data_IF_952177325411
#
_entry.id   IF_952177325411
#
_cell.length_a   1.000
_cell.length_b   1.000
_cell.length_c   1.000
_cell.angle_alpha   90.00
_cell.angle_beta   90.00
_cell.angle_gamma   90.00
#
_symmetry.space_group_name_H-M   'P 1'
#
loop_
_entity.id
_entity.type
_entity.pdbx_description
1 polymer ?
#
# COMPACT_ATOMS: atom_id res chain seq x y z
N UNK A 1 11.43 34.93 12.79
CA UNK A 1 12.26 35.88 13.88
C UNK A 1 13.33 36.65 13.14
N UNK A 2 13.75 37.86 12.49
CA UNK A 2 15.16 38.12 12.10
C UNK A 2 15.91 38.83 12.86
N UNK A 3 15.74 38.44 14.02
CA UNK A 3 16.73 38.44 15.38
C UNK A 3 17.23 37.19 15.13
N UNK A 4 17.26 35.95 14.29
CA UNK A 4 18.07 34.69 14.56
C UNK A 4 19.33 35.19 13.53
N UNK A 5 20.70 35.14 13.72
CA UNK A 5 21.53 34.56 13.14
C UNK A 5 21.94 33.79 12.24
N UNK A 6 22.83 34.12 10.91
CA UNK A 6 22.72 33.20 9.86
C UNK A 6 22.80 31.52 10.13
N UNK A 7 23.71 31.65 11.49
CA UNK A 7 24.88 30.96 12.06
C UNK A 7 23.22 29.79 12.88
N UNK A 8 22.54 30.14 13.54
CA UNK A 8 21.08 29.61 13.61
C UNK A 8 20.13 28.97 12.57
N UNK A 9 20.13 29.86 11.26
CA UNK A 9 19.01 29.49 10.34
C UNK A 9 20.05 28.35 9.38
N UNK A 10 21.42 28.31 9.28
CA UNK A 10 22.36 27.00 8.94
C UNK A 10 21.81 25.93 10.06
N UNK A 11 21.79 26.16 11.06
CA UNK A 11 21.43 24.93 11.86
C UNK A 11 20.03 24.26 11.80
N UNK A 12 18.89 25.20 11.68
CA UNK A 12 17.56 24.63 11.46
C UNK A 12 17.59 24.18 10.23
N UNK A 13 18.03 25.17 8.97
CA UNK A 13 17.98 24.01 7.63
C UNK A 13 18.45 22.45 7.84
N UNK A 14 19.77 22.21 8.58
CA UNK A 14 19.82 20.86 8.64
C UNK A 14 18.87 19.55 9.50
N UNK A 15 18.52 20.46 10.38
CA UNK A 15 17.09 20.10 11.21
C UNK A 15 16.42 19.77 10.02
N UNK A 16 15.41 20.33 9.03
CA UNK A 16 14.94 20.27 8.22
C UNK A 16 14.57 19.35 7.28
N UNK A 17 16.72 19.50 6.47
CA UNK A 17 17.16 18.34 5.82
C UNK A 17 16.37 17.20 6.49
N UNK A 18 17.02 16.76 8.02
CA UNK A 18 17.08 15.24 8.36
C UNK A 18 15.42 15.14 8.61
N UNK A 19 14.35 16.22 8.36
CA UNK A 19 13.43 15.65 8.65
C UNK A 19 12.46 15.22 6.92
N UNK A 20 13.41 16.27 6.25
CA UNK A 20 12.40 15.34 4.43
C UNK A 20 13.53 14.14 4.30
N UNK A 21 14.52 13.96 5.08
CA UNK A 21 15.53 12.31 4.54
C UNK A 21 14.20 11.32 5.78
N UNK A 22 13.74 11.42 6.59
CA UNK A 22 12.77 10.59 7.40
C UNK A 22 11.55 10.53 6.85
N UNK A 23 11.61 11.48 6.02
CA UNK A 23 9.72 11.25 5.46
C UNK A 23 10.39 10.27 4.30
N UNK A 24 11.64 10.65 3.32
CA UNK A 24 11.89 10.14 2.33
C UNK A 24 12.06 8.66 2.02
N UNK A 25 12.29 8.62 4.20
CA UNK A 25 12.33 6.85 4.42
C UNK A 25 11.45 6.37 4.60
N UNK A 26 10.10 6.98 5.54
CA UNK A 26 8.62 6.73 5.37
C UNK A 26 7.73 6.39 4.12
N UNK A 27 8.36 7.51 2.73
CA UNK A 27 7.47 7.07 1.51
C UNK A 27 8.72 5.82 0.80
N UNK A 28 9.76 5.44 1.53
CA UNK A 28 10.39 4.25 1.01
C UNK A 28 10.09 2.79 1.96
N UNK A 29 9.24 3.01 2.64
CA UNK A 29 8.63 1.89 3.46
C UNK A 29 8.42 1.04 2.55
N UNK A 30 8.41 -0.33 3.14
CA UNK A 30 8.48 -1.83 2.60
C UNK A 30 7.41 -2.52 3.61
N UNK A 31 6.48 -3.09 2.63
CA UNK A 31 5.84 -4.69 3.38
C UNK A 31 5.96 -5.95 2.78
N UNK A 32 6.69 -6.97 3.55
CA UNK A 32 6.98 -8.24 2.93
C UNK A 32 7.82 -8.14 1.58
N UNK A 33 9.10 -6.90 2.02
CA UNK A 33 10.02 -7.13 0.73
C UNK A 33 9.27 -6.11 -0.31
N UNK A 34 8.13 -5.73 -0.42
CA UNK A 34 7.69 -4.99 -1.65
C UNK A 34 7.27 -3.33 -0.81
N UNK A 35 7.98 -2.35 -2.24
CA UNK A 35 7.53 -0.99 -1.27
C UNK A 35 5.88 -0.77 -1.39
N UNK A 36 5.42 -0.10 -0.14
CA UNK A 36 3.89 0.36 -0.18
C UNK A 36 3.37 1.35 -0.92
N UNK A 37 4.21 2.13 -1.34
CA UNK A 37 4.22 3.47 -2.56
C UNK A 37 4.67 3.41 -3.65
N UNK A 38 5.38 2.24 -3.77
CA UNK A 38 5.96 2.39 -5.05
C UNK A 38 4.66 1.94 -6.61
N UNK A 39 3.36 1.92 -6.69
CA UNK A 39 2.54 1.79 -7.20
C UNK A 39 2.45 0.60 -7.59
N UNK A 40 2.90 -0.11 -9.09
CA UNK A 40 2.67 -1.64 -9.83
C UNK A 40 4.39 -1.65 -9.78
N UNK A 41 4.80 -0.77 -9.74
CA UNK A 41 6.28 -0.98 -9.56
C UNK A 41 7.00 -1.18 -7.84
N UNK A 42 6.36 -2.11 -7.38
CA UNK A 42 6.65 -2.82 -5.84
C UNK A 42 8.18 -3.45 -5.97
N UNK A 43 8.26 -3.54 -6.89
CA UNK A 43 10.19 -3.92 -6.77
C UNK A 43 11.38 -3.31 -6.49
N UNK A 44 10.88 -1.78 -7.04
CA UNK A 44 11.92 -0.45 -6.95
C UNK A 44 11.46 0.28 -5.83
N UNK A 45 12.42 1.38 -5.19
CA UNK A 45 12.60 1.96 -4.46
C UNK A 45 11.56 3.52 -4.77
N UNK A 46 10.61 3.57 -4.67
CA UNK A 46 9.45 4.90 -4.50
C UNK A 46 10.20 6.35 -5.20
N UNK A 47 11.48 6.28 -4.01
CA UNK A 47 12.06 7.55 -3.71
C UNK A 47 13.98 7.21 -4.23
N UNK A 48 14.63 7.83 -4.95
CA UNK A 48 15.55 7.80 -5.12
C UNK A 48 16.39 9.30 -5.01
N UNK A 49 17.69 9.75 -5.02
CA UNK A 49 18.28 11.29 -4.28
C UNK A 49 18.23 10.94 -6.74
N UNK A 50 17.91 12.18 -7.28
CA UNK A 50 17.88 12.89 -8.27
C UNK A 50 19.34 12.54 -9.08
N UNK A 51 20.80 12.66 -8.14
CA UNK A 51 21.68 12.34 -9.14
C UNK A 51 21.92 11.04 -9.39
N UNK A 52 21.13 10.19 -8.78
CA UNK A 52 21.00 8.76 -9.06
C UNK A 52 19.78 8.05 -10.16
N UNK A 53 18.84 9.09 -10.17
CA UNK A 53 18.27 8.61 -11.95
C UNK A 53 18.30 9.66 -12.61
N UNK A 54 18.20 10.84 -12.54
CA UNK A 54 18.58 11.72 -13.15
C UNK A 54 19.45 13.20 -13.35
N UNK A 55 20.84 12.35 -13.04
CA UNK A 55 21.97 13.03 -12.80
C UNK A 55 22.20 14.15 -13.61
N UNK A 56 21.45 14.57 -15.04
CA UNK A 56 21.46 15.73 -15.51
C UNK A 56 20.79 16.59 -15.22
N UNK A 57 19.57 16.55 -14.43
CA UNK A 57 18.85 17.54 -13.62
C UNK A 57 19.37 18.71 -13.41
N UNK A 58 20.71 20.16 -13.42
CA UNK A 58 20.98 20.71 -13.23
C UNK A 58 20.58 21.33 -12.02
N UNK A 59 20.73 20.49 -10.70
CA UNK A 59 20.23 21.14 -9.60
C UNK A 59 22.67 21.58 -9.07
N UNK A 60 21.92 23.13 -9.11
CA UNK A 60 23.34 23.83 -8.94
C UNK A 60 23.45 24.73 -7.59
N UNK A 61 23.25 24.52 -6.27
CA UNK A 61 23.28 25.33 -5.71
C UNK A 61 22.92 24.47 -4.03
N UNK A 62 23.86 24.28 -2.87
CA UNK A 62 25.24 24.82 -2.55
C UNK A 62 25.76 23.26 -3.59
N UNK A 63 27.32 23.31 -4.16
CA UNK A 63 27.77 22.27 -4.64
C UNK A 63 28.45 21.10 -3.75
N UNK A 64 28.49 21.45 -2.47
CA UNK A 64 28.47 20.22 -1.33
C UNK A 64 27.64 20.58 0.02
N UNK A 65 26.82 19.40 0.61
CA UNK A 65 26.14 19.25 1.95
C UNK A 65 24.60 18.72 1.28
N UNK A 66 24.22 18.69 2.64
CA UNK A 66 22.59 18.02 2.38
C UNK A 66 21.51 18.94 2.00
N UNK A 67 21.93 20.13 1.77
CA UNK A 67 21.26 20.98 0.62
C UNK A 67 21.51 20.65 -0.63
N UNK A 68 21.79 19.89 -1.54
CA UNK A 68 22.64 19.29 -2.51
C UNK A 68 21.55 18.60 -2.76
N UNK A 69 20.98 17.46 -2.59
CA UNK A 69 20.18 16.57 -2.19
C UNK A 69 19.00 16.10 -2.91
N UNK A 70 18.40 15.79 -4.09
CA UNK A 70 16.97 15.75 -4.13
C UNK A 70 16.41 15.06 -4.53
N UNK A 71 15.22 14.62 -3.68
CA UNK A 71 14.59 13.03 -3.65
C UNK A 71 13.35 13.39 -4.67
N UNK A 72 13.80 12.48 -5.57
CA UNK A 72 12.74 12.28 -6.84
C UNK A 72 11.73 10.92 -6.88
N UNK A 73 10.60 11.12 -7.16
CA UNK A 73 9.79 9.81 -7.21
C UNK A 73 9.83 9.29 -8.78
N UNK A 74 10.18 7.72 -8.38
CA UNK A 74 10.28 6.84 -9.41
C UNK A 74 9.53 7.16 -10.97
N UNK A 75 10.30 7.62 -11.74
CA UNK A 75 9.44 7.54 -12.94
C UNK A 75 8.35 7.00 -14.38
N UNK A 76 9.12 5.46 -13.74
CA UNK A 76 8.19 4.37 -14.41
C UNK A 76 6.96 4.93 -14.21
N UNK A 77 6.02 4.80 -15.58
CA UNK A 77 4.83 4.62 -15.75
C UNK A 77 3.68 3.78 -14.92
N UNK A 78 4.57 2.06 -14.65
CA UNK A 78 4.09 1.48 -13.38
C UNK A 78 4.09 1.93 -11.94
N UNK A 79 4.81 2.73 -11.90
CA UNK A 79 4.72 3.84 -10.22
C UNK A 79 4.09 4.13 -10.01
N UNK A 80 3.53 4.95 -10.97
CA UNK A 80 2.10 5.91 -11.08
C UNK A 80 0.96 5.82 -11.05
N UNK A 81 0.89 4.39 -10.95
CA UNK A 81 -0.73 2.95 -11.10
C UNK A 81 -0.81 2.87 -9.88
N UNK A 82 -1.67 2.43 -9.35
CA UNK A 82 -2.63 1.86 -8.31
C UNK A 82 -2.67 0.37 -8.63
N UNK A 83 -2.07 -0.56 -7.52
CA UNK A 83 -2.45 -1.86 -7.62
C UNK A 83 -3.83 -2.08 -6.43
N UNK A 84 -4.41 -3.14 -7.81
CA UNK A 84 -5.78 -3.47 -7.18
C UNK A 84 -5.81 -5.00 -6.97
N UNK A 85 -6.43 -5.64 -6.05
CA UNK A 85 -6.60 -6.98 -5.68
C UNK A 85 -8.28 -7.03 -6.17
N UNK A 86 -8.44 -8.70 -6.72
CA UNK A 86 -9.59 -8.94 -6.97
C UNK A 86 -10.22 -9.70 -5.46
N UNK A 87 -11.04 -9.60 -4.78
CA UNK A 87 -11.52 -10.39 -3.76
C UNK A 87 -12.63 -11.35 -4.13
N UNK A 88 -13.85 -10.87 -4.83
CA UNK A 88 -14.69 -11.77 -5.51
C UNK A 88 -15.10 -11.78 -7.14
N UNK A 89 -15.60 -12.10 -7.30
CA UNK A 89 -15.97 -12.14 -9.15
C UNK A 89 -16.41 -10.76 -9.63
N UNK A 90 -16.90 -9.98 -8.47
CA UNK A 90 -17.63 -8.69 -8.98
C UNK A 90 -17.14 -7.83 -7.73
N UNK A 91 -15.76 -7.90 -6.59
CA UNK A 91 -15.61 -7.12 -5.93
C UNK A 91 -14.12 -7.16 -5.76
N UNK A 92 -13.18 -5.88 -6.28
CA UNK A 92 -12.23 -5.17 -6.56
C UNK A 92 -11.67 -4.43 -5.57
N UNK A 93 -10.70 -4.37 -4.89
CA UNK A 93 -9.56 -3.00 -3.94
C UNK A 93 -8.78 -2.50 -4.07
N UNK A 94 -8.59 -1.21 -4.43
CA UNK A 94 -7.29 -0.82 -4.68
C UNK A 94 -6.73 -0.71 -3.14
N UNK A 95 -5.38 -1.40 -3.19
CA UNK A 95 -4.58 -1.52 -1.69
C UNK A 95 -3.50 -0.73 -2.09
N UNK A 96 -2.93 0.27 -2.65
CA UNK A 96 -1.79 1.19 -2.64
C UNK A 96 -2.33 2.54 -3.08
N UNK A 97 -1.63 3.53 -3.00
CA UNK A 97 -1.45 4.91 -3.45
C UNK A 97 0.01 5.17 -4.11
N UNK A 98 0.50 5.35 -5.03
CA UNK A 98 1.41 5.97 -5.52
C UNK A 98 2.60 7.18 -4.81
N UNK A 99 3.43 7.50 -4.48
CA UNK A 99 4.07 7.59 -3.26
C UNK A 99 4.05 9.58 -3.75
N UNK A 100 4.00 9.31 -5.07
CA UNK A 100 4.26 11.33 -5.37
C UNK A 100 2.55 11.82 -5.41
N UNK A 101 2.07 10.75 -5.10
CA UNK A 101 0.37 11.53 -4.69
C UNK A 101 0.18 11.96 -2.84
N UNK A 102 1.47 11.62 -2.24
CA UNK A 102 1.47 11.49 -0.86
C UNK A 102 2.40 12.32 -0.27
N UNK A 103 3.58 12.34 -0.83
CA UNK A 103 4.82 12.88 -0.33
C UNK A 103 5.55 14.02 -1.12
N UNK A 104 4.96 13.99 -2.96
CA UNK A 104 6.30 15.07 -3.14
C UNK A 104 6.06 16.43 -2.42
N UNK A 105 4.83 16.86 -3.05
CA UNK A 105 4.93 18.59 -2.04
C UNK A 105 5.36 18.27 -1.17
N UNK A 106 5.00 17.67 0.01
CA UNK A 106 5.78 17.98 1.43
C UNK A 106 6.76 17.60 1.67
N UNK A 107 7.67 16.84 0.71
CA UNK A 107 9.26 16.77 0.16
C UNK A 107 9.70 17.98 -0.47
N UNK A 108 9.07 17.81 -1.34
CA UNK A 108 9.87 19.70 -1.78
C UNK A 108 9.36 20.90 -1.25
N UNK A 109 8.77 21.00 -0.29
CA UNK A 109 8.34 22.00 0.52
C UNK A 109 9.22 22.30 1.54
N UNK A 110 10.06 20.86 1.80
CA UNK A 110 11.30 20.99 3.15
C UNK A 110 12.53 20.87 2.26
N UNK A 111 12.42 20.36 1.06
CA UNK A 111 13.66 21.01 0.46
C UNK A 111 13.34 22.73 0.31
N UNK A 112 12.66 23.54 0.09
CA UNK A 112 12.57 24.53 -0.16
C UNK A 112 12.67 25.40 1.63
N UNK A 113 12.29 24.51 2.38
CA UNK A 113 12.38 25.41 3.37
C UNK A 113 13.83 25.28 3.99
N UNK A 114 14.37 23.98 3.83
CA UNK A 114 15.79 24.12 4.45
C UNK A 114 16.76 24.59 3.22
N UNK A 115 16.70 24.84 2.03
CA UNK A 115 17.42 26.07 0.97
C UNK A 115 17.18 27.57 1.92
N UNK A 116 15.93 27.70 2.07
CA UNK A 116 15.65 29.16 2.52
C UNK A 116 16.54 29.60 3.94
N UNK A 117 16.43 28.96 4.99
CA UNK A 117 16.97 28.33 5.51
C UNK A 117 18.46 28.59 5.97
N UNK A 118 19.36 27.71 4.74
CA UNK A 118 20.77 27.78 4.52
C UNK A 118 21.12 29.18 3.79
N UNK A 119 20.15 29.99 3.16
CA UNK A 119 20.86 31.41 2.63
C UNK A 119 20.60 31.38 0.82
N UNK A 120 19.90 30.03 0.21
CA UNK A 120 19.77 30.28 -0.86
C UNK A 120 18.35 30.34 -1.31
N UNK A 121 17.43 31.29 -2.92
CA UNK A 121 16.45 30.76 -3.24
C UNK A 121 16.41 29.66 -3.75
N UNK A 122 14.76 29.45 -3.64
CA UNK A 122 14.20 28.09 -4.85
C UNK A 122 13.50 28.26 -5.69
N UNK A 123 14.16 28.21 -7.30
CA UNK A 123 13.45 28.34 -8.36
C UNK A 123 12.89 27.21 -8.97
N UNK A 124 11.75 26.27 -10.18
CA UNK A 124 10.84 27.69 -9.93
C UNK A 124 10.13 27.82 -8.69
N UNK A 125 9.35 28.92 -8.13
CA UNK A 125 8.72 29.33 -6.82
C UNK A 125 7.64 28.11 -6.72
N UNK A 126 6.88 27.69 -7.65
CA UNK A 126 6.19 26.73 -7.41
C UNK A 126 6.19 25.33 -8.57
N UNK A 127 5.76 24.73 -7.98
CA UNK A 127 6.26 22.83 -8.36
C UNK A 127 7.48 22.56 -7.83
N UNK A 128 7.86 21.75 -8.84
CA UNK A 128 9.41 20.93 -7.99
C UNK A 128 10.26 21.80 -8.12
N UNK A 129 11.09 21.84 -6.93
CA UNK A 129 12.09 22.61 -7.02
C UNK A 129 13.45 21.82 -7.58
N UNK A 130 14.22 23.00 -8.75
CA UNK A 130 15.69 22.67 -9.61
C UNK A 130 16.73 23.10 -8.66
N UNK A 131 16.34 23.05 -7.70
CA UNK A 131 18.06 23.39 -7.39
C UNK A 131 18.95 24.61 -7.49
N UNK A 132 18.19 25.86 -8.79
CA UNK A 132 18.44 26.47 -8.69
C UNK A 132 18.11 27.58 -7.84
N UNK A 133 18.67 29.23 -7.80
CA UNK A 133 18.24 30.33 -7.06
C UNK A 133 19.89 30.96 -6.79
N UNK A 134 19.26 32.27 -6.61
CA UNK A 134 20.77 33.01 -6.19
C UNK A 134 20.57 32.89 -4.79
N UNK A 135 22.25 32.99 -4.15
CA UNK A 135 22.02 33.06 -2.70
C UNK A 135 21.53 34.79 -2.54
N UNK A 136 20.85 34.52 -0.85
CA UNK A 136 20.63 35.93 -0.81
C UNK A 136 22.09 36.65 -0.25
N UNK A 137 21.52 38.30 -0.68
CA UNK A 137 22.31 38.82 -0.18
C UNK A 137 22.21 39.75 1.16
N UNK A 138 22.85 39.76 2.33
CA UNK A 138 22.69 40.18 3.35
C UNK A 138 23.39 41.33 3.38
N UNK A 139 22.89 43.07 4.01
CA UNK A 139 21.67 42.69 4.77
C UNK A 139 20.42 42.73 3.98
N UNK A 140 20.51 43.38 2.96
CA UNK A 140 18.76 43.74 1.92
C UNK A 140 18.07 42.72 1.62
N UNK A 141 18.59 41.41 1.83
CA UNK A 141 17.46 40.20 1.33
C UNK A 141 16.99 39.70 2.56
N UNK A 142 17.01 40.48 3.89
CA UNK A 142 16.12 39.49 5.44
C UNK A 142 14.88 39.52 5.08
N UNK A 143 14.00 40.47 4.46
CA UNK A 143 12.42 40.86 4.56
C UNK A 143 12.32 39.14 3.41
N UNK A 144 12.66 39.36 2.11
CA UNK A 144 12.85 38.06 0.87
C UNK A 144 13.49 36.81 1.50
N UNK A 145 14.23 36.15 2.21
CA UNK A 145 14.44 35.20 2.90
C UNK A 145 13.19 34.88 4.22
N UNK A 146 12.63 36.01 4.39
CA UNK A 146 11.23 35.78 5.06
C UNK A 146 10.20 35.09 4.81
N UNK A 147 9.85 35.96 3.87
CA UNK A 147 8.95 36.06 2.52
C UNK A 147 8.87 34.36 1.90
N UNK A 148 10.06 34.01 1.80
CA UNK A 148 10.42 33.05 1.33
C UNK A 148 10.27 31.73 2.08
N UNK A 149 10.87 31.64 3.58
CA UNK A 149 10.22 31.21 4.32
C UNK A 149 8.99 30.58 5.09
N UNK A 150 8.37 31.95 4.90
CA UNK A 150 6.81 31.77 5.37
C UNK A 150 6.10 30.97 4.37
N UNK A 151 6.54 31.58 2.94
CA UNK A 151 5.68 30.69 1.58
C UNK A 151 5.82 28.97 1.55
N UNK A 152 7.53 28.50 2.10
CA UNK A 152 7.20 26.76 2.31
C UNK A 152 6.79 26.36 3.77
N UNK A 153 6.80 27.28 4.49
CA UNK A 153 5.38 26.85 5.38
C UNK A 153 4.21 26.79 5.16
N UNK A 154 3.47 27.46 4.14
CA UNK A 154 2.37 27.66 3.73
C UNK A 154 2.34 26.15 2.62
N UNK A 155 3.64 26.28 1.63
CA UNK A 155 3.24 24.94 0.99
C UNK A 155 2.98 23.58 1.57
N UNK A 156 4.00 23.51 2.72
CA UNK A 156 4.31 22.26 3.86
C UNK A 156 2.62 22.06 4.47
N UNK A 157 1.85 23.52 4.56
CA UNK A 157 0.30 23.18 5.35
C UNK A 157 -0.82 22.61 4.02
N UNK A 158 -0.02 23.05 3.05
CA UNK A 158 -1.00 22.64 1.51
C UNK A 158 -0.62 21.21 1.35
N UNK A 159 0.81 20.95 1.63
CA UNK A 159 0.64 19.66 1.27
C UNK A 159 0.54 18.64 2.32
N UNK A 160 0.32 18.79 3.43
CA UNK A 160 -0.74 18.19 5.06
C UNK A 160 -1.97 18.27 4.47
N UNK A 161 -2.50 19.06 3.75
CA UNK A 161 -4.00 19.31 4.14
C UNK A 161 -4.45 18.72 2.67
N UNK A 162 -3.85 18.72 1.67
CA UNK A 162 -4.09 18.09 0.45
C UNK A 162 -3.91 17.15 -0.50
N UNK A 163 -2.91 16.45 0.13
CA UNK A 163 -2.55 15.19 0.05
C UNK A 163 -2.05 14.32 1.02
N UNK A 164 -1.55 14.62 2.31
CA UNK A 164 -1.51 13.64 3.05
C UNK A 164 -2.96 13.21 3.95
N UNK A 165 -4.12 14.18 4.20
CA UNK A 165 -5.04 13.92 5.00
C UNK A 165 -6.04 13.47 4.27
N UNK A 166 -6.24 13.86 3.01
CA UNK A 166 -7.39 12.90 1.93
C UNK A 166 -6.63 11.95 2.22
N UNK A 167 -5.14 11.31 1.61
CA UNK A 167 -5.00 9.67 1.75
C UNK A 167 -5.46 8.70 3.19
N UNK A 168 -5.46 9.28 3.98
CA UNK A 168 -5.85 8.87 5.10
C UNK A 168 -7.04 8.75 5.09
N UNK A 169 -7.56 9.60 5.09
CA UNK A 169 -9.03 9.17 4.53
C UNK A 169 -9.75 8.01 3.28
N UNK A 170 -8.68 8.25 2.43
CA UNK A 170 -9.06 7.34 1.25
C UNK A 170 -8.44 5.76 1.95
N UNK A 171 -7.15 5.79 2.80
CA UNK A 171 -7.39 4.21 3.22
C UNK A 171 -8.04 3.76 4.57
N UNK A 172 -9.17 4.48 5.31
CA UNK A 172 -10.15 4.58 6.09
C UNK A 172 -11.04 4.05 5.16
N UNK A 173 -11.28 4.45 4.24
CA UNK A 173 -12.49 3.65 2.99
C UNK A 173 -12.05 2.45 2.68
N UNK A 174 -10.65 2.23 2.19
CA UNK A 174 -10.24 0.47 1.61
C UNK A 174 -10.56 -0.08 2.67
N UNK A 175 -9.86 0.59 3.82
CA UNK A 175 -9.92 -0.57 5.15
C UNK A 175 -11.51 -0.71 5.63
N UNK A 176 -12.75 -0.34 5.56
CA UNK A 176 -14.04 -0.48 5.38
C UNK A 176 -14.69 -1.45 4.58
N UNK A 177 -14.00 -1.16 3.30
CA UNK A 177 -14.39 -2.36 1.70
C UNK A 177 -13.52 -3.60 2.61
N UNK A 178 -12.41 -3.64 2.80
CA UNK A 178 -12.24 -5.00 3.20
C UNK A 178 -12.48 -5.39 4.31
N UNK A 179 -13.37 -4.81 5.07
CA UNK A 179 -13.93 -5.36 6.12
C UNK A 179 -15.47 -5.79 6.05
N UNK A 180 -15.50 -5.63 4.87
CA UNK A 180 -17.24 -6.25 4.13
C UNK A 180 -16.49 -6.74 3.01
N UNK A 181 -16.02 -6.99 2.58
CA UNK A 181 -15.48 -8.17 1.68
C UNK A 181 -15.18 -9.52 2.75
N UNK A 182 -14.51 -9.05 3.84
CA UNK A 182 -14.29 -10.07 4.79
C UNK A 182 -15.79 -11.11 5.20
N UNK A 183 -16.29 -10.00 5.37
CA UNK A 183 -18.07 -10.85 5.99
C UNK A 183 -18.58 -11.30 5.09
N UNK A 184 -18.70 -11.14 3.61
CA UNK A 184 -19.26 -11.23 2.01
C UNK A 184 -18.37 -12.68 2.34
N UNK A 185 -17.08 -12.88 2.44
CA UNK A 185 -16.14 -14.37 2.17
C UNK A 185 -16.74 -15.14 3.27
N UNK A 186 -16.78 -14.86 4.30
CA UNK A 186 -17.19 -15.34 5.56
C UNK A 186 -18.35 -16.07 5.06
N UNK A 187 -19.59 -15.30 4.76
CA UNK A 187 -21.11 -15.72 4.45
C UNK A 187 -20.83 -17.03 3.08
N UNK A 188 -19.93 -16.19 2.22
CA UNK A 188 -20.07 -17.26 1.26
C UNK A 188 -19.41 -18.68 1.75
N UNK A 189 -18.16 -18.98 2.13
CA UNK A 189 -17.80 -19.89 2.86
C UNK A 189 -18.61 -20.88 3.48
N UNK A 190 -19.72 -20.14 4.57
CA UNK A 190 -20.30 -20.72 5.28
C UNK A 190 -21.24 -21.72 4.84
N UNK A 191 -21.70 -20.85 2.73
CA UNK A 191 -23.18 -20.97 2.55
C UNK A 191 -22.41 -22.85 1.57
N UNK A 192 -21.24 -22.30 1.17
CA UNK A 192 -20.23 -23.02 0.62
C UNK A 192 -20.84 -24.60 1.39
N UNK A 193 -19.83 -24.37 2.22
CA UNK A 193 -19.73 -25.39 3.41
C UNK A 193 -21.07 -26.31 3.52
N UNK A 194 -22.30 -25.55 3.79
CA UNK A 194 -23.92 -26.07 3.82
C UNK A 194 -24.37 -26.72 2.93
N UNK A 195 -23.61 -26.33 1.76
CA UNK A 195 -24.23 -26.74 -0.05
C UNK A 195 -23.61 -28.47 0.49
N UNK A 196 -21.93 -28.64 0.92
CA UNK A 196 -21.00 -29.46 0.66
C UNK A 196 -21.74 -30.55 1.75
N UNK A 197 -21.85 -29.99 2.64
CA UNK A 197 -22.89 -30.93 3.90
C UNK A 197 -23.64 -31.80 3.64
N UNK A 198 -24.50 -30.70 2.49
CA UNK A 198 -26.00 -31.83 2.00
C UNK A 198 -25.35 -32.24 0.68
N UNK A 199 -24.70 -32.00 -0.32
CA UNK A 199 -24.06 -32.68 -1.13
C UNK A 199 -23.00 -33.83 -0.76
N UNK A 200 -22.26 -34.06 0.20
CA UNK A 200 -21.44 -35.46 1.02
C UNK A 200 -21.94 -36.34 1.87
N UNK A 201 -23.06 -35.27 2.89
CA UNK A 201 -23.65 -36.64 3.48
C UNK A 201 -24.71 -37.42 3.28
N UNK A 202 -23.99 -38.58 2.99
CA UNK A 202 -24.74 -39.78 2.80
C UNK A 202 -25.96 -39.17 3.47
N UNK A 203 -27.55 -39.10 3.66
CA UNK A 203 -28.77 -39.33 4.55
C UNK A 203 -28.41 -40.80 5.07
N UNK A 204 -27.85 -40.57 6.09
CA UNK A 204 -27.21 -41.89 6.94
C UNK A 204 -28.22 -42.85 7.56
N UNK A 205 -29.52 -42.02 7.48
CA UNK A 205 -30.94 -42.79 7.92
C UNK A 205 -31.29 -43.64 6.40
N UNK A 206 -31.33 -42.57 5.46
CA UNK A 206 -31.38 -43.79 3.96
C UNK A 206 -30.55 -45.09 3.59
N UNK A 207 -29.05 -44.66 3.79
CA UNK A 207 -27.79 -45.89 3.66
C UNK A 207 -28.15 -46.75 4.76
N UNK A 208 -28.27 -46.32 6.10
CA UNK A 208 -28.69 -47.19 7.40
C UNK A 208 -30.24 -48.37 6.88
N UNK A 209 -31.34 -47.55 6.44
CA UNK A 209 -32.27 -48.43 5.99
C UNK A 209 -31.99 -49.07 4.71
N UNK A 210 -31.50 -49.02 3.53
CA UNK A 210 -31.26 -49.21 2.67
C UNK A 210 -29.98 -50.63 3.41
N UNK A 211 -29.23 -50.11 3.88
CA UNK A 211 -28.08 -51.87 4.38
C UNK A 211 -29.01 -52.44 5.37
N UNK A 212 -29.82 -52.29 6.18
CA UNK A 212 -30.87 -53.31 6.50
C UNK A 212 -31.55 -53.47 5.90
N UNK A 213 -32.16 -53.02 4.65
CA UNK A 213 -32.58 -53.59 3.85
C UNK A 213 -31.95 -55.01 3.45
N UNK A 214 -30.87 -54.43 2.79
CA UNK A 214 -29.53 -55.20 1.96
C UNK A 214 -29.48 -56.53 2.99
N UNK A 215 -29.20 -56.23 4.55
CA UNK A 215 -29.02 -57.50 5.26
C UNK A 215 -30.07 -58.45 5.24
N UNK A 216 -31.51 -57.55 5.27
CA UNK A 216 -32.59 -58.75 5.37
C UNK A 216 -32.65 -59.64 4.31
N UNK A 217 -32.70 -58.84 3.23
CA UNK A 217 -32.46 -59.83 2.04
C UNK A 217 -31.59 -60.66 1.97
N UNK A 218 -30.17 -60.42 2.36
CA UNK A 218 -29.10 -61.36 2.10
C UNK A 218 -29.40 -62.44 3.15
N UNK A 219 -30.06 -62.49 4.31
CA UNK A 219 -30.34 -63.85 5.06
C UNK A 219 -31.41 -64.12 4.66
N UNK A 220 -32.52 -63.63 4.07
CA UNK A 220 -33.32 -64.48 3.02
C UNK A 220 -33.08 -65.54 1.79
N UNK A 221 -32.43 -64.88 0.96
CA UNK A 221 -31.32 -65.54 0.33
C UNK A 221 -30.29 -66.71 1.05
N UNK A 222 -29.95 -66.28 2.03
CA UNK A 222 -29.07 -67.63 2.86
C UNK A 222 -29.96 -68.37 2.83
N UNK A 223 -31.22 -67.83 3.44
CA UNK A 223 -32.03 -69.04 3.87
C UNK A 223 -33.31 -70.02 2.75
N UNK A 224 -33.17 -69.39 1.76
CA UNK A 224 -33.85 -69.84 0.65
C UNK A 224 -32.33 -70.98 -0.31
N UNK A 225 -31.33 -70.43 0.29
CA UNK A 225 -30.41 -71.03 -0.41
C UNK A 225 -30.06 -72.61 0.39
N UNK A 226 -29.86 -72.14 1.83
CA UNK A 226 -29.71 -73.65 2.94
C UNK A 226 -31.42 -74.55 2.25
N UNK A 227 -32.22 -74.25 2.35
CA UNK A 227 -34.00 -74.93 2.15
C UNK A 227 -33.67 -75.75 0.41
N UNK A 228 -32.97 -74.67 -0.76
CA UNK A 228 -32.84 -75.48 -1.88
C UNK A 228 -31.73 -76.87 -1.26
N UNK A 229 -30.37 -76.31 -1.07
CA UNK A 229 -29.51 -77.62 -0.37
C UNK A 229 -29.69 -78.62 0.60
N UNK A 230 -30.68 -78.40 1.13
CA UNK A 230 -31.64 -79.55 2.38
C UNK A 230 -32.53 -80.02 1.73
N UNK A 231 -32.91 -79.35 0.67
CA UNK A 231 -34.29 -80.37 -0.86
C UNK A 231 -33.21 -81.38 -1.19
N UNK A 232 -32.48 -81.99 -0.82
CA UNK A 232 -31.56 -82.76 -1.52
C UNK A 232 -32.99 -84.17 -2.21
N UNK A 233 -32.82 -84.22 -3.63
CA UNK A 233 -33.27 -85.30 -4.16
C UNK A 233 -33.25 -87.10 -3.86
N UNK A 234 -32.33 -87.26 -2.36
CA UNK A 234 -32.34 -88.17 -1.66
C UNK A 234 -33.58 -88.32 -0.78
N UNK A 235 -34.70 -87.23 -0.72
CA UNK A 235 -36.00 -87.41 -0.05
C UNK A 235 -36.96 -88.00 -0.95
N UNK A 236 -36.75 -87.79 -2.15
CA UNK A 236 -38.12 -88.54 -3.18
C UNK A 236 -37.42 -89.89 -3.94
N UNK A 237 -36.68 -90.44 -3.34
CA UNK A 237 -36.27 -92.24 -3.42
C UNK A 237 -35.91 -92.55 -2.09
#
# INVERSE_FOLDING_TARGET
>A
NESNSATNRAQLAEEIFQIRDHMVNLANSTYQGKYIWGGLDDDTPPYSDAATWTPDSGYTNPTTGEAHERWVFNSDPAALLSKMVKISDDVSVTVNTPGNKVFDNAIQALERLGRALSGYRTEPAAGAPDGSGDPYTFPDDYSEQTEDITECIDLLKNARAVDILPEQVDVAGRMRRLQTAESLIDLSKTSGQEVLDRLQNTDMFKAGSEFSAAQTALQAALLVNSRVLNQSILNYI
#
